data_IF_095513741486
#
_entry.id   IF_095513741486
#
_cell.length_a   1.000
_cell.length_b   1.000
_cell.length_c   1.000
_cell.angle_alpha   90.00
_cell.angle_beta   90.00
_cell.angle_gamma   90.00
#
_symmetry.space_group_name_H-M   'P 1'
#
loop_
_entity.id
_entity.type
_entity.pdbx_description
1 polymer ?
#
# COMPACT_ATOMS: atom_id res chain seq x y z
N UNK A 1 9.04 -17.50 -0.89
CA UNK A 1 9.80 -16.52 0.20
C UNK A 1 8.69 -15.47 1.16
N UNK A 2 8.84 -15.61 2.12
CA UNK A 2 7.94 -15.13 3.40
C UNK A 2 7.89 -13.51 3.01
N UNK A 3 7.02 -12.26 3.28
CA UNK A 3 7.24 -11.22 3.44
C UNK A 3 8.01 -10.98 4.38
N UNK A 4 8.49 -9.73 4.32
CA UNK A 4 9.16 -9.13 5.60
C UNK A 4 7.81 -8.00 5.98
N UNK A 5 7.66 -7.91 7.20
CA UNK A 5 7.02 -7.51 8.40
C UNK A 5 7.57 -6.16 8.94
N UNK A 6 7.03 -4.83 8.95
CA UNK A 6 7.47 -4.18 10.16
C UNK A 6 8.12 -4.15 11.12
N UNK A 7 9.34 -4.16 11.83
CA UNK A 7 9.72 -3.94 12.98
C UNK A 7 9.44 -2.66 13.85
N UNK A 8 8.75 -2.24 13.65
CA UNK A 8 8.05 -0.70 14.68
C UNK A 8 6.85 -0.61 13.81
N UNK A 9 6.18 0.59 14.59
CA UNK A 9 4.72 1.13 14.18
C UNK A 9 5.36 2.26 12.89
N UNK A 10 6.74 2.92 13.66
CA UNK A 10 7.15 4.06 12.43
C UNK A 10 7.28 3.52 11.41
N UNK A 11 8.08 1.90 11.16
CA UNK A 11 8.76 1.80 9.98
C UNK A 11 7.16 1.43 8.86
N UNK A 12 6.32 0.61 9.81
CA UNK A 12 4.94 0.56 8.65
C UNK A 12 4.22 1.74 8.29
N UNK A 13 4.02 2.96 9.03
CA UNK A 13 3.53 4.05 9.12
C UNK A 13 4.55 4.68 7.51
N UNK A 14 5.63 4.57 7.51
CA UNK A 14 7.04 5.17 6.70
C UNK A 14 6.24 4.13 5.16
N UNK A 15 6.48 2.89 5.58
CA UNK A 15 5.93 1.92 4.55
C UNK A 15 4.27 2.81 3.80
N UNK A 16 3.44 2.78 4.22
CA UNK A 16 1.79 3.46 4.02
C UNK A 16 2.90 4.93 3.24
N UNK A 17 2.94 6.38 4.03
CA UNK A 17 3.62 7.17 3.05
C UNK A 17 4.33 6.92 1.81
N UNK A 18 5.25 5.97 1.75
CA UNK A 18 5.58 5.51 0.50
C UNK A 18 4.53 4.70 -0.33
N UNK A 19 3.73 4.06 0.10
CA UNK A 19 2.69 3.77 -1.20
C UNK A 19 1.72 4.81 -1.43
N UNK A 20 1.27 5.99 -0.51
CA UNK A 20 0.49 6.78 -0.75
C UNK A 20 1.58 7.59 -1.98
N UNK A 21 2.95 8.04 -1.90
CA UNK A 21 3.73 8.46 -2.86
C UNK A 21 3.98 7.94 -3.84
N UNK A 22 4.01 6.66 -3.84
CA UNK A 22 4.47 5.59 -5.25
C UNK A 22 3.11 5.72 -6.38
N UNK A 23 1.59 5.40 -5.66
CA UNK A 23 0.72 5.44 -6.17
C UNK A 23 0.67 6.63 -7.07
N UNK A 24 0.90 8.10 -6.53
CA UNK A 24 0.61 9.17 -6.92
C UNK A 24 1.67 9.73 -7.91
N UNK A 25 2.74 8.37 -7.75
CA UNK A 25 3.98 8.82 -8.85
C UNK A 25 3.43 7.92 -10.04
N UNK A 26 3.17 7.21 -9.82
CA UNK A 26 2.64 6.31 -11.02
C UNK A 26 1.28 6.77 -11.54
N UNK A 27 0.42 7.37 -11.19
CA UNK A 27 -0.86 8.48 -11.84
C UNK A 27 0.48 8.98 -12.30
N UNK A 28 0.52 10.14 -12.40
CA UNK A 28 1.69 11.08 -12.94
C UNK A 28 2.67 10.54 -13.72
N UNK A 29 3.20 9.45 -13.78
CA UNK A 29 3.70 9.03 -15.09
C UNK A 29 2.60 8.57 -16.08
N UNK A 30 1.29 7.84 -15.60
CA UNK A 30 0.70 7.10 -16.61
C UNK A 30 -0.43 8.59 -17.31
N UNK A 31 -0.05 9.71 -16.55
CA UNK A 31 -1.19 10.79 -17.40
C UNK A 31 -0.32 11.90 -18.31
N UNK A 32 1.08 11.60 -17.89
CA UNK A 32 2.02 11.65 -18.94
C UNK A 32 2.13 11.20 -20.04
N UNK A 33 1.99 9.49 -19.45
CA UNK A 33 2.14 8.92 -20.78
C UNK A 33 0.89 8.96 -22.16
N UNK A 34 -0.34 8.95 -21.25
CA UNK A 34 -1.80 8.96 -21.72
C UNK A 34 -1.91 10.42 -22.92
N UNK A 35 -1.86 10.74 -24.32
CA UNK A 35 -2.10 11.54 -24.81
C UNK A 35 -3.69 11.39 -24.69
N UNK A 36 -4.44 12.78 -24.75
CA UNK A 36 -5.74 13.30 -24.24
C UNK A 36 -6.85 12.51 -24.40
N UNK A 37 -6.94 11.64 -25.11
CA UNK A 37 -7.79 10.71 -25.41
C UNK A 37 -7.79 8.94 -24.88
N UNK A 38 -6.74 8.61 -23.78
CA UNK A 38 -6.99 7.63 -23.18
C UNK A 38 -7.15 7.66 -22.01
N UNK A 39 -8.37 7.01 -21.61
CA UNK A 39 -9.03 6.87 -20.47
C UNK A 39 -8.02 6.25 -19.01
N UNK A 40 -8.14 7.10 -17.84
CA UNK A 40 -7.08 6.84 -16.62
C UNK A 40 -7.67 5.23 -16.50
N UNK A 41 -6.92 4.53 -15.91
CA UNK A 41 -7.07 3.40 -15.51
C UNK A 41 -7.61 3.45 -14.12
N UNK A 42 -9.23 2.79 -13.84
CA UNK A 42 -10.21 3.16 -13.20
C UNK A 42 -9.70 2.57 -11.50
N UNK A 43 -9.15 1.17 -11.89
CA UNK A 43 -8.66 0.58 -10.95
C UNK A 43 -7.48 1.68 -9.66
N UNK A 44 -6.69 2.45 -10.90
CA UNK A 44 -5.52 3.38 -10.16
C UNK A 44 -6.14 4.09 -8.90
N UNK A 45 -6.93 4.61 -9.14
CA UNK A 45 -7.83 5.59 -8.12
C UNK A 45 -8.53 4.88 -7.25
N UNK A 46 -9.10 3.84 -7.30
CA UNK A 46 -9.67 2.77 -6.16
C UNK A 46 -8.62 2.38 -5.36
N UNK A 47 -7.26 2.01 -5.94
CA UNK A 47 -6.25 2.07 -5.19
C UNK A 47 -5.85 3.07 -4.58
N UNK A 48 -5.17 3.91 -5.15
CA UNK A 48 -5.32 5.23 -4.56
C UNK A 48 -6.01 5.90 -3.02
N UNK A 49 -7.67 5.92 -3.27
CA UNK A 49 -8.59 6.00 -2.03
C UNK A 49 -7.77 5.19 -0.94
N UNK A 50 -8.18 3.92 -1.22
CA UNK A 50 -7.97 2.54 -0.21
C UNK A 50 -6.35 3.07 0.33
N UNK A 51 -5.33 3.18 -0.17
CA UNK A 51 -4.36 3.28 0.38
C UNK A 51 -4.50 4.81 1.30
N UNK A 52 -5.06 5.91 1.15
CA UNK A 52 -4.77 7.27 1.72
C UNK A 52 -6.44 7.02 2.80
N UNK A 53 -6.77 6.24 2.86
CA UNK A 53 -7.68 6.18 3.86
C UNK A 53 -7.24 5.36 4.87
N UNK A 54 -6.37 4.50 4.53
CA UNK A 54 -5.73 3.54 6.10
C UNK A 54 -4.57 4.49 6.33
N UNK A 55 -3.89 5.85 5.65
CA UNK A 55 -3.02 7.06 6.27
C UNK A 55 -4.08 7.51 6.58
N UNK A 56 -4.93 8.20 6.57
CA UNK A 56 -6.09 9.02 6.84
C UNK A 56 -6.35 8.17 8.31
N UNK A 57 -7.18 6.63 8.34
CA UNK A 57 -7.19 6.32 10.36
C UNK A 57 -5.37 6.65 10.83
N UNK A 58 -4.41 6.25 10.46
CA UNK A 58 -3.42 6.34 11.56
C UNK A 58 -3.16 8.26 11.77
N UNK A 59 -3.27 8.63 10.66
CA UNK A 59 -3.58 10.37 11.32
C UNK A 59 -4.49 10.52 12.52
N UNK A 60 -5.74 9.96 12.34
CA UNK A 60 -6.83 10.02 13.15
C UNK A 60 -6.51 9.55 14.23
N UNK A 61 -5.22 8.54 14.67
CA UNK A 61 -5.56 7.61 15.74
C UNK A 61 -6.17 6.70 16.14
N UNK A 62 -7.09 6.27 14.77
CA UNK A 62 -8.11 5.17 14.80
C UNK A 62 -7.53 4.04 13.89
N UNK A 63 -6.42 4.08 13.40
CA UNK A 63 -5.78 2.79 12.83
C UNK A 63 -5.48 1.76 13.96
N UNK A 64 -6.21 0.45 13.29
CA UNK A 64 -5.68 -0.95 14.23
C UNK A 64 -5.40 -2.16 12.96
N UNK A 65 -4.58 -2.56 13.57
CA UNK A 65 -4.27 -4.00 13.16
C UNK A 65 -5.12 -4.99 13.12
N UNK A 66 -5.23 -5.85 11.86
CA UNK A 66 -6.69 -6.89 11.59
C UNK A 66 -6.37 -8.11 11.74
N UNK A 67 -6.59 -8.96 10.95
CA UNK A 67 -6.63 -10.44 10.61
C UNK A 67 -6.97 -10.94 9.21
N UNK A 68 -7.76 -9.72 8.73
CA UNK A 68 -8.36 -9.89 7.07
C UNK A 68 -7.30 -9.12 5.90
N UNK A 69 -7.48 -9.34 4.97
CA UNK A 69 -6.75 -8.53 3.64
C UNK A 69 -7.03 -7.03 3.96
N UNK A 70 -6.25 -6.19 3.85
CA UNK A 70 -6.63 -4.64 3.90
C UNK A 70 -7.60 -4.86 2.09
N UNK A 71 -8.76 -3.57 2.19
CA UNK A 71 -9.95 -3.88 0.82
C UNK A 71 -9.12 -3.49 -0.54
N UNK A 72 -8.05 -2.69 -0.26
CA UNK A 72 -7.77 -2.63 -2.04
C UNK A 72 -6.73 -3.92 -2.59
N UNK A 73 -6.55 -4.97 -1.33
CA UNK A 73 -6.18 -6.08 -2.08
C UNK A 73 -6.09 -7.14 -2.91
N UNK A 74 -7.49 -6.89 -3.16
CA UNK A 74 -8.10 -8.01 -4.22
C UNK A 74 -7.66 -7.10 -5.74
N UNK A 75 -7.62 -5.38 -5.71
CA UNK A 75 -7.05 -4.72 -6.81
C UNK A 75 -5.26 -4.78 -7.38
N UNK A 76 -4.90 -5.09 -5.88
CA UNK A 76 -3.04 -5.25 -6.34
C UNK A 76 -2.90 -6.72 -6.62
N UNK A 77 -3.64 -7.74 -6.23
CA UNK A 77 -3.78 -9.19 -6.63
C UNK A 77 -4.40 -9.38 -8.26
N UNK A 78 -4.89 -8.51 -8.68
CA UNK A 78 -5.73 -8.54 -10.29
C UNK A 78 -4.46 -7.86 -10.93
N UNK A 79 -3.80 -6.58 -10.22
CA UNK A 79 -2.90 -5.56 -11.29
C UNK A 79 -1.50 -5.99 -11.19
N UNK A 80 -1.26 -7.00 -10.18
CA UNK A 80 0.23 -6.70 -9.20
C UNK A 80 1.40 -6.86 -11.06
N UNK A 81 1.00 -7.23 -11.76
CA UNK A 81 2.37 -6.77 -13.16
C UNK A 81 1.91 -5.52 -13.67
N UNK A 82 1.13 -4.61 -13.22
CA UNK A 82 0.88 -3.21 -13.43
C UNK A 82 1.32 -2.49 -12.56
N UNK A 83 1.58 -2.80 -11.56
CA UNK A 83 2.12 -1.92 -10.20
C UNK A 83 3.16 -2.36 -9.79
N UNK A 84 4.29 -1.28 -10.09
CA UNK A 84 5.40 -1.41 -9.60
C UNK A 84 6.43 -1.39 -8.06
N UNK A 85 5.21 -1.04 -7.29
CA UNK A 85 5.27 -1.07 -5.72
C UNK A 85 4.28 -2.53 -5.33
N UNK A 86 3.94 -3.38 -5.74
CA UNK A 86 2.83 -4.21 -5.70
C UNK A 86 3.62 -4.98 -4.44
N UNK A 87 5.04 -5.15 -4.14
CA UNK A 87 5.44 -6.24 -3.29
C UNK A 87 5.44 -5.70 -1.99
N UNK A 88 5.79 -3.78 -2.04
CA UNK A 88 5.53 -3.12 -0.41
C UNK A 88 4.05 -2.92 -0.14
N UNK A 89 2.72 -2.87 -1.28
CA UNK A 89 1.44 -3.60 -0.65
C UNK A 89 1.23 -4.78 -0.04
N UNK A 90 2.04 -5.76 -0.51
CA UNK A 90 1.72 -7.13 0.43
C UNK A 90 2.38 -6.92 1.54
N UNK A 91 3.54 -6.41 1.83
CA UNK A 91 4.27 -6.54 2.69
C UNK A 91 3.31 -5.49 4.29
N UNK A 92 3.02 -4.25 3.58
CA UNK A 92 2.14 -3.36 4.50
C UNK A 92 0.85 -4.44 4.24
N UNK A 93 0.03 -5.23 3.88
CA UNK A 93 -0.76 -6.35 4.06
C UNK A 93 -0.12 -7.16 5.61
N UNK A 94 0.46 -7.93 4.82
CA UNK A 94 1.43 -8.90 5.45
C UNK A 94 1.33 -8.53 7.33
N UNK A 95 2.39 -7.19 7.24
CA UNK A 95 2.45 -6.49 8.59
C UNK A 95 0.80 -6.21 9.05
N UNK A 96 -0.23 -6.07 8.30
CA UNK A 96 -1.46 -5.43 9.01
C UNK A 96 -2.22 -6.92 9.71
N UNK A 97 -1.89 -7.60 9.01
CA UNK A 97 -2.44 -8.92 9.20
C UNK A 97 -1.79 -9.86 10.50
N UNK A 98 -0.49 -9.98 10.27
CA UNK A 98 0.13 -10.57 11.29
C UNK A 98 1.04 -9.38 12.55
N UNK A 99 1.13 -8.40 12.21
CA UNK A 99 1.10 -7.10 13.35
C UNK A 99 2.66 -7.25 13.00
N UNK A 100 3.52 -6.44 13.58
CA UNK A 100 4.75 -6.19 13.73
C UNK A 100 5.80 -7.11 14.34
N UNK A 101 6.79 -7.70 13.41
CA UNK A 101 7.80 -8.18 13.61
C UNK A 101 8.56 -7.93 14.41
N UNK A 102 8.53 -7.79 16.05
CA UNK A 102 9.34 -7.46 17.32
C UNK A 102 10.51 -8.05 17.49
N UNK A 103 10.70 -9.36 16.78
CA UNK A 103 11.63 -10.18 16.92
C UNK A 103 12.79 -10.45 16.62
N UNK A 104 13.16 -8.78 15.54
CA UNK A 104 14.03 -8.51 14.51
C UNK A 104 15.21 -7.75 14.68
N UNK A 105 14.67 -7.24 16.20
CA UNK A 105 15.77 -6.06 16.88
C UNK A 105 16.60 -7.06 18.16
N UNK A 106 16.28 -8.41 18.19
CA UNK A 106 16.96 -9.05 19.34
C UNK A 106 17.90 -9.79 18.19
N UNK A 107 19.25 -8.83 17.86
CA UNK A 107 20.94 -9.84 17.46
C UNK A 107 21.53 -8.56 17.71
#
# INVERSE_FOLDING_TARGET
>A
MSLQRARSAEEYVEWIKQAVFEVQDLRSCMEYELEEMERFPAFLAHLEEGIKTIQQSMVDGEYHFGREDLPFMELVNRHADDIPFAVLLRQINETHRKGIDVDASNG
#
